data_IF_038248927381
#
_entry.id   IF_038248927381
#
_cell.length_a   1.000
_cell.length_b   1.000
_cell.length_c   1.000
_cell.angle_alpha   90.00
_cell.angle_beta   90.00
_cell.angle_gamma   90.00
#
_symmetry.space_group_name_H-M   'P 1'
#
loop_
_entity.id
_entity.type
_entity.pdbx_description
1 polymer ?
#
# COMPACT_ATOMS: atom_id res chain seq x y z
N UNK A 1 -28.23 5.79 25.80
CA UNK A 1 -27.23 7.70 25.08
C UNK A 1 -26.62 6.58 24.11
N UNK A 2 -26.70 7.19 22.84
CA UNK A 2 -26.54 6.91 21.81
C UNK A 2 -24.77 6.46 21.73
N UNK A 3 -24.17 5.70 22.21
CA UNK A 3 -22.64 5.15 21.77
C UNK A 3 -22.42 5.21 20.19
N UNK A 4 -22.08 6.66 19.64
CA UNK A 4 -21.66 7.02 18.12
C UNK A 4 -20.56 6.21 18.19
N UNK A 5 -20.29 4.69 17.69
CA UNK A 5 -19.09 4.09 17.81
C UNK A 5 -18.66 4.59 16.30
N UNK A 6 -17.20 4.96 16.79
CA UNK A 6 -16.34 6.21 15.69
C UNK A 6 -15.54 4.77 15.18
N UNK A 7 -16.62 4.84 14.09
CA UNK A 7 -15.25 3.20 13.19
C UNK A 7 -14.40 4.49 12.74
N UNK A 8 -13.24 4.46 13.49
CA UNK A 8 -12.12 4.93 12.96
C UNK A 8 -11.89 4.05 12.28
N UNK A 9 -11.46 4.44 10.92
CA UNK A 9 -10.81 3.79 9.94
C UNK A 9 -9.78 4.43 10.08
N UNK A 10 -8.57 3.11 10.41
CA UNK A 10 -7.11 3.34 11.00
C UNK A 10 -6.47 2.78 9.42
N UNK A 11 -5.78 4.12 9.12
CA UNK A 11 -4.45 3.25 8.03
C UNK A 11 -3.60 2.47 8.60
N UNK A 12 -3.76 1.68 7.79
CA UNK A 12 -3.37 0.01 8.42
C UNK A 12 -1.43 0.16 6.97
N UNK A 13 -2.11 0.04 5.91
CA UNK A 13 -0.58 0.57 4.82
C UNK A 13 -0.46 1.77 4.22
N UNK A 14 0.86 2.51 4.27
CA UNK A 14 0.74 3.81 3.69
C UNK A 14 1.88 3.56 2.83
N UNK A 15 2.08 3.86 1.85
CA UNK A 15 3.34 4.13 0.97
C UNK A 15 3.41 4.83 -0.60
N UNK A 16 4.43 4.64 -0.78
CA UNK A 16 4.29 5.59 -2.13
C UNK A 16 5.36 5.13 -3.05
N UNK A 17 5.03 4.79 -4.67
CA UNK A 17 5.74 4.06 -5.83
C UNK A 17 6.35 5.32 -6.49
N UNK A 18 7.37 5.02 -6.44
CA UNK A 18 8.59 5.60 -7.66
C UNK A 18 9.56 5.31 -8.56
N UNK A 19 9.87 5.52 -9.71
CA UNK A 19 11.10 5.26 -10.36
C UNK A 19 12.21 5.07 -9.73
N UNK A 20 13.14 4.03 -9.59
CA UNK A 20 13.99 3.48 -9.05
C UNK A 20 15.39 4.39 -9.82
N UNK A 21 15.23 4.84 -10.99
CA UNK A 21 16.25 5.53 -11.87
C UNK A 21 16.02 6.75 -11.68
N UNK A 22 15.00 7.47 -11.95
CA UNK A 22 14.48 8.99 -12.12
C UNK A 22 14.40 9.56 -10.37
N UNK A 23 13.85 8.46 -9.74
CA UNK A 23 13.66 9.07 -8.16
C UNK A 23 12.13 9.44 -8.57
N UNK A 24 11.34 9.72 -9.69
CA UNK A 24 9.93 10.38 -10.09
C UNK A 24 8.85 9.28 -9.20
N UNK A 25 7.92 10.15 -9.17
CA UNK A 25 6.71 9.85 -8.39
C UNK A 25 5.92 8.94 -9.87
N UNK A 26 5.61 7.52 -9.92
CA UNK A 26 4.80 6.80 -10.74
C UNK A 26 2.94 6.88 -10.28
N UNK A 27 2.44 7.81 -11.07
CA UNK A 27 0.98 8.16 -10.69
C UNK A 27 0.52 6.85 -11.48
N UNK A 28 -0.67 6.56 -11.64
CA UNK A 28 -1.33 5.48 -11.86
C UNK A 28 -0.93 3.79 -11.69
N UNK A 29 0.50 3.81 -11.25
CA UNK A 29 0.88 2.17 -10.96
C UNK A 29 -0.60 1.81 -10.31
N UNK A 30 -0.28 0.52 -10.60
CA UNK A 30 -1.46 -0.33 -10.63
C UNK A 30 -0.58 -0.97 -8.81
N UNK A 31 -0.76 -0.85 -8.00
CA UNK A 31 -0.98 -2.01 -6.61
C UNK A 31 -1.99 -2.84 -6.36
N UNK A 32 -1.67 -4.27 -6.07
CA UNK A 32 -2.12 -5.29 -5.33
C UNK A 32 -1.55 -5.76 -4.44
N UNK A 33 -1.98 -5.46 -3.47
CA UNK A 33 -2.09 -6.20 -1.79
C UNK A 33 -2.92 -7.50 -1.94
N UNK A 34 -1.81 -7.97 -1.76
CA UNK A 34 -2.44 -10.13 -1.41
C UNK A 34 -1.95 -9.77 0.29
N UNK A 35 -2.81 -10.12 0.65
CA UNK A 35 -3.47 -10.25 2.12
C UNK A 35 -3.16 -12.34 2.33
N UNK A 36 -3.85 -12.62 3.42
CA UNK A 36 -4.04 -13.74 3.85
C UNK A 36 -5.31 -14.78 3.29
N UNK A 37 -5.95 -13.75 2.80
CA UNK A 37 -7.88 -14.19 2.71
C UNK A 37 -8.15 -13.15 1.48
N UNK A 38 -7.80 -12.38 1.07
CA UNK A 38 -8.22 -10.97 0.25
C UNK A 38 -6.92 -10.02 -0.54
N UNK A 39 -7.71 -9.87 -1.62
CA UNK A 39 -6.20 -9.38 -2.91
C UNK A 39 -7.13 -7.74 -3.04
N UNK A 40 -6.01 -6.86 -2.37
CA UNK A 40 -6.97 -5.62 -2.39
C UNK A 40 -6.10 -5.03 -3.80
N UNK A 41 -6.96 -3.95 -5.01
CA UNK A 41 -6.10 -3.44 -5.58
C UNK A 41 -6.43 -1.77 -6.04
N UNK A 42 -5.60 -1.52 -5.85
CA UNK A 42 -5.54 0.17 -5.73
C UNK A 42 -4.74 0.50 -6.53
N UNK A 43 -4.95 2.21 -7.20
CA UNK A 43 -3.77 2.65 -8.21
C UNK A 43 -3.21 3.65 -7.23
N UNK A 44 -2.12 4.06 -7.88
CA UNK A 44 -1.46 5.19 -7.29
C UNK A 44 -1.76 6.38 -7.44
N UNK A 45 -2.08 7.42 -6.21
CA UNK A 45 -2.63 8.78 -6.73
C UNK A 45 -1.33 9.60 -7.69
N UNK A 46 -2.02 10.77 -7.97
CA UNK A 46 -0.84 11.52 -8.67
C UNK A 46 0.76 11.90 -8.36
N UNK A 47 0.42 11.92 -7.30
CA UNK A 47 1.58 12.06 -6.06
C UNK A 47 2.62 10.58 -5.90
N UNK A 48 1.61 9.95 -6.14
CA UNK A 48 2.66 8.50 -6.40
C UNK A 48 2.23 7.68 -4.58
N UNK A 49 1.62 8.57 -4.12
CA UNK A 49 1.36 7.99 -3.12
C UNK A 49 -0.12 6.69 -2.69
N UNK A 50 0.16 6.07 -2.35
CA UNK A 50 -1.36 5.30 -1.67
C UNK A 50 -1.27 4.72 -0.32
N UNK A 51 -3.07 4.36 0.15
CA UNK A 51 -2.86 3.86 1.46
C UNK A 51 -4.38 3.29 1.53
N UNK A 52 -3.91 1.93 2.29
CA UNK A 52 -5.09 1.44 2.86
C UNK A 52 -5.53 1.43 4.09
N UNK A 53 -6.84 1.23 4.30
CA UNK A 53 -7.55 1.17 5.46
C UNK A 53 -8.25 -0.04 5.90
N UNK A 54 -7.73 -0.25 6.74
CA UNK A 54 -8.91 -1.13 8.33
C UNK A 54 -8.41 -2.39 7.81
N UNK A 55 -7.16 -2.94 7.59
CA UNK A 55 -6.63 -4.25 7.52
C UNK A 55 -6.64 -4.66 9.09
N UNK A 56 -6.76 -5.80 8.65
CA UNK A 56 -6.06 -7.20 10.23
C UNK A 56 -5.06 -7.02 10.32
N UNK A 57 -4.45 -7.73 11.63
CA UNK A 57 -3.03 -7.89 12.05
C UNK A 57 -2.43 -9.13 10.84
N UNK A 58 -1.87 -9.43 9.99
CA UNK A 58 -1.38 -9.99 9.10
C UNK A 58 0.11 -9.52 8.58
N UNK A 59 0.15 -10.59 7.95
CA UNK A 59 1.45 -10.17 6.97
C UNK A 59 0.70 -9.86 5.59
N UNK A 60 1.48 -8.90 4.66
CA UNK A 60 0.69 -8.21 2.94
C UNK A 60 1.73 -8.19 2.22
N UNK A 61 1.35 -8.46 1.28
CA UNK A 61 2.48 -8.22 -0.08
C UNK A 61 1.85 -7.47 -0.79
N UNK A 62 2.82 -6.05 -0.88
CA UNK A 62 2.14 -5.03 -1.85
C UNK A 62 3.10 -5.23 -3.15
N UNK A 63 2.35 -5.20 -3.73
CA UNK A 63 3.51 -5.33 -5.90
C UNK A 63 2.29 -4.31 -5.97
N UNK A 64 3.97 -3.39 -6.64
CA UNK A 64 3.44 -2.16 -7.94
C UNK A 64 3.78 -2.78 -9.24
N UNK A 65 3.05 -2.41 -9.95
CA UNK A 65 3.47 -2.38 -11.33
C UNK A 65 2.83 -1.35 -12.09
N UNK A 66 3.41 -1.36 -13.39
CA UNK A 66 3.12 -0.25 -14.27
C UNK A 66 2.65 -0.57 -15.85
N UNK A 67 1.66 -1.38 -16.34
CA UNK A 67 1.88 -1.69 -17.20
C UNK A 67 1.44 -1.12 -18.50
N UNK A 68 2.59 -1.50 -19.56
CA UNK A 68 2.12 -0.45 -20.99
C UNK A 68 3.74 0.85 -20.89
N UNK A 69 4.04 0.54 -19.76
CA UNK A 69 4.76 1.82 -19.53
C UNK A 69 6.30 1.62 -19.39
N UNK A 70 6.87 0.19 -19.32
CA UNK A 70 8.16 -0.45 -19.48
C UNK A 70 8.60 -0.16 -17.69
N UNK A 71 8.12 -0.21 -17.06
CA UNK A 71 8.73 -0.18 -15.78
C UNK A 71 8.38 -1.78 -15.41
N UNK A 72 9.21 -2.13 -14.28
CA UNK A 72 8.60 -4.11 -14.10
C UNK A 72 7.80 -3.67 -12.89
N UNK A 73 7.96 -4.90 -11.87
CA UNK A 73 7.07 -4.81 -10.84
C UNK A 73 8.60 -4.92 -9.63
N UNK A 74 7.62 -4.24 -8.09
CA UNK A 74 8.11 -3.73 -7.01
C UNK A 74 7.41 -4.73 -6.23
N UNK A 75 8.12 -5.47 -5.61
CA UNK A 75 7.30 -6.20 -4.73
C UNK A 75 7.61 -5.99 -2.93
N UNK A 76 6.72 -5.49 -2.30
CA UNK A 76 7.33 -5.29 -0.54
C UNK A 76 6.40 -6.17 0.57
N UNK A 77 6.80 -6.89 1.22
CA UNK A 77 6.21 -7.33 2.50
C UNK A 77 6.21 -6.60 3.57
N UNK A 78 5.26 -6.20 4.06
CA UNK A 78 4.77 -5.37 5.15
C UNK A 78 3.28 -6.26 6.09
N UNK A 79 3.87 -6.24 7.34
CA UNK A 79 3.19 -6.36 8.82
C UNK A 79 2.09 -5.66 9.00
N UNK A 80 1.04 -5.95 9.54
CA UNK A 80 0.39 -4.62 10.19
C UNK A 80 -0.05 -5.68 11.48
N UNK A 81 0.53 -4.73 12.68
CA UNK A 81 -0.02 -5.78 13.70
C UNK A 81 -1.01 -4.06 14.77
N UNK A 82 -1.77 -4.65 15.68
CA UNK A 82 -2.58 -3.84 16.68
C UNK A 82 -1.85 -3.71 17.87
N UNK A 83 -1.96 -2.20 18.07
CA UNK A 83 -0.90 -2.24 19.80
C UNK A 83 -2.18 -2.45 20.58
N UNK A 84 -1.94 -2.84 22.15
CA UNK A 84 -2.44 -2.83 22.95
C UNK A 84 -3.94 -2.07 23.21
N UNK A 85 -3.90 -0.73 22.40
CA UNK A 85 -5.04 0.00 22.59
C UNK A 85 -5.98 0.02 21.62
N UNK A 86 -5.62 -1.75 21.02
CA UNK A 86 -6.70 -1.98 19.48
C UNK A 86 -6.29 -1.12 18.17
N UNK A 87 -5.05 -0.11 18.77
CA UNK A 87 -4.81 0.97 17.42
C UNK A 87 -3.59 0.02 16.02
N UNK A 88 -4.53 0.18 14.99
CA UNK A 88 -3.79 -0.50 13.88
C UNK A 88 -1.86 0.28 13.84
N UNK A 89 -0.95 -0.03 14.10
CA UNK A 89 0.21 -0.16 13.58
C UNK A 89 0.16 0.19 11.77
N UNK A 90 0.50 1.50 11.63
CA UNK A 90 0.46 1.70 10.16
C UNK A 90 2.27 1.16 9.69
N UNK A 91 1.91 0.47 8.53
CA UNK A 91 3.03 -0.03 8.08
C UNK A 91 3.52 0.80 6.73
N UNK A 92 4.72 0.91 6.37
CA UNK A 92 5.26 1.53 5.09
C UNK A 92 5.83 0.93 4.20
N UNK A 93 4.93 1.05 3.06
CA UNK A 93 5.73 0.13 2.06
C UNK A 93 5.84 1.44 0.67
N UNK A 94 7.24 1.24 0.54
CA UNK A 94 8.14 2.18 -0.33
C UNK A 94 8.37 1.13 -1.73
N UNK A 95 8.02 1.63 -2.73
CA UNK A 95 8.23 0.91 -3.73
C UNK A 95 8.62 1.10 -5.25
N UNK A 96 9.81 0.84 -5.53
CA UNK A 96 10.93 1.80 -6.40
C UNK A 96 10.50 0.80 -7.74
N UNK A 97 10.16 1.20 -8.72
CA UNK A 97 9.82 0.21 -9.57
C UNK A 97 10.92 0.73 -10.68
N UNK A 98 11.95 -0.02 -11.56
CA UNK A 98 12.91 -0.01 -12.11
C UNK A 98 12.31 -0.11 -13.97
N UNK A 99 12.67 1.20 -14.58
CA UNK A 99 12.58 0.69 -15.73
C UNK A 99 13.30 0.03 -16.43
N UNK A 100 12.97 -0.80 -17.26
CA UNK A 100 13.37 -2.27 -18.04
C UNK A 100 13.42 -1.83 -19.65
N UNK A 101 13.63 -0.94 -19.74
CA UNK A 101 14.20 -0.37 -21.31
C UNK A 101 15.50 -0.33 -21.64
#
# INVERSE_FOLDING_TARGET
>A
MSEWEITRHQVAIAGKVTDSTTGRPLPGARISVSGLWDTLELNAALDGHFHVLDLENGTYHVEASMPGSGYGTGIKQVTITRNSEGKIQMAVAELQLACVH
#
